data_IF_827360425919
#
_entry.id   IF_827360425919
#
_cell.length_a   1.000
_cell.length_b   1.000
_cell.length_c   1.000
_cell.angle_alpha   90.00
_cell.angle_beta   90.00
_cell.angle_gamma   90.00
#
_symmetry.space_group_name_H-M   'P 1'
#
loop_
_entity.id
_entity.type
_entity.pdbx_description
1 polymer ?
#
# COMPACT_ATOMS: atom_id res chain seq x y z
N UNK A 1 15.16 8.05 -8.27
CA UNK A 1 15.69 8.41 -7.09
C UNK A 1 16.60 9.21 -7.29
N UNK A 2 16.92 10.93 -7.06
CA UNK A 2 17.78 11.79 -7.43
C UNK A 2 18.92 11.39 -6.57
N UNK A 3 20.18 11.41 -6.93
CA UNK A 3 21.36 10.99 -6.36
C UNK A 3 21.73 12.57 -5.05
N UNK A 4 22.10 11.85 -4.07
CA UNK A 4 22.31 12.78 -2.94
C UNK A 4 23.52 13.77 -2.98
N UNK A 5 24.02 14.82 -2.99
CA UNK A 5 25.71 15.50 -2.88
C UNK A 5 25.58 15.54 -1.36
N UNK A 6 26.13 14.84 -0.92
CA UNK A 6 26.76 14.42 0.99
C UNK A 6 27.61 15.63 1.17
N UNK A 7 28.41 16.30 -0.28
CA UNK A 7 29.55 16.97 0.26
C UNK A 7 28.41 18.91 0.41
N UNK A 8 27.84 18.97 -0.38
CA UNK A 8 27.13 20.12 -0.33
C UNK A 8 25.52 19.49 0.63
N UNK A 9 25.43 18.66 1.35
CA UNK A 9 24.33 18.87 2.22
C UNK A 9 24.61 18.72 4.07
N UNK A 10 24.08 19.14 4.67
CA UNK A 10 24.54 19.89 6.13
C UNK A 10 23.14 19.49 7.03
N UNK A 11 23.04 19.35 8.58
CA UNK A 11 22.03 18.92 9.44
C UNK A 11 20.65 20.09 8.72
N UNK A 12 21.17 20.58 8.33
CA UNK A 12 19.34 21.88 7.47
C UNK A 12 19.28 21.89 6.11
N UNK A 13 20.30 21.36 5.29
CA UNK A 13 20.17 21.59 3.98
C UNK A 13 20.37 20.35 3.69
N UNK A 14 19.66 19.63 2.52
CA UNK A 14 19.49 18.58 1.20
C UNK A 14 20.13 19.02 0.24
N UNK A 15 21.11 18.61 -0.64
CA UNK A 15 21.25 18.99 -1.40
C UNK A 15 20.62 17.98 -2.32
N UNK A 16 20.40 17.35 -3.82
CA UNK A 16 19.93 16.38 -4.38
C UNK A 16 20.16 16.95 -6.13
N UNK A 17 20.13 15.87 -7.02
CA UNK A 17 20.54 15.75 -8.28
C UNK A 17 19.19 16.37 -8.36
N UNK A 18 18.90 17.53 -9.82
CA UNK A 18 17.65 18.30 -9.94
C UNK A 18 16.48 17.43 -10.94
N UNK A 19 15.54 16.90 -10.77
CA UNK A 19 14.94 15.92 -11.66
C UNK A 19 13.60 17.01 -12.36
N UNK A 20 13.60 17.01 -13.83
CA UNK A 20 12.57 17.35 -14.36
C UNK A 20 11.66 16.25 -14.52
N UNK A 21 10.30 16.87 -14.01
CA UNK A 21 9.08 16.36 -14.74
C UNK A 21 7.65 16.97 -14.22
N UNK A 22 6.69 16.43 -14.42
CA UNK A 22 5.36 16.47 -14.09
C UNK A 22 5.10 16.92 -12.52
N UNK A 23 4.51 17.46 -11.90
CA UNK A 23 3.86 17.40 -10.72
C UNK A 23 2.73 16.37 -10.52
N UNK A 24 2.34 15.94 -9.51
CA UNK A 24 0.67 15.25 -9.58
C UNK A 24 -0.67 15.85 -10.12
N UNK A 25 -0.35 16.84 -9.58
CA UNK A 25 -1.82 17.56 -10.24
C UNK A 25 -1.78 17.25 -11.68
N UNK A 26 -0.35 17.72 -12.42
CA UNK A 26 -0.67 17.89 -13.75
C UNK A 26 -0.47 16.43 -14.29
N UNK A 27 -0.13 15.24 -13.85
CA UNK A 27 -0.74 13.55 -14.08
C UNK A 27 -1.66 13.90 -14.08
N UNK A 28 -2.48 14.16 -13.01
CA UNK A 28 -4.15 13.96 -13.36
C UNK A 28 -5.03 14.48 -14.51
N UNK A 29 -4.31 14.84 -15.38
CA UNK A 29 -4.94 15.56 -16.38
C UNK A 29 -3.88 14.82 -17.76
N UNK A 30 -3.32 13.98 -17.58
CA UNK A 30 -2.82 13.00 -18.50
C UNK A 30 -3.21 11.70 -18.83
N UNK A 31 -3.15 10.79 -20.18
CA UNK A 31 -3.86 9.69 -20.65
C UNK A 31 -4.27 9.03 -19.61
N UNK A 32 -5.20 8.18 -19.39
CA UNK A 32 -5.64 7.22 -18.64
C UNK A 32 -4.25 5.89 -18.46
N UNK A 33 -4.10 5.81 -19.70
CA UNK A 33 -2.67 4.57 -19.58
C UNK A 33 -1.17 5.40 -18.65
N UNK A 34 -1.23 6.24 -18.77
CA UNK A 34 -0.03 7.54 -18.07
C UNK A 34 -0.71 7.03 -16.62
N UNK A 35 -1.59 7.96 -16.26
CA UNK A 35 -2.43 7.72 -14.61
C UNK A 35 -1.97 6.24 -13.96
N UNK A 36 -2.67 5.28 -15.06
CA UNK A 36 -2.87 3.83 -14.45
C UNK A 36 -1.23 3.57 -14.49
N UNK A 37 0.23 3.71 -15.11
CA UNK A 37 1.17 2.97 -15.10
C UNK A 37 2.00 3.82 -14.12
N UNK A 38 1.72 5.16 -14.02
CA UNK A 38 2.32 6.32 -12.59
C UNK A 38 1.44 5.43 -11.33
N UNK A 39 0.19 5.13 -11.20
CA UNK A 39 -0.06 5.07 -9.73
C UNK A 39 0.57 3.32 -9.22
N UNK A 40 0.60 2.74 -10.29
CA UNK A 40 1.50 1.31 -10.42
C UNK A 40 2.82 1.56 -9.85
N UNK A 41 3.42 2.22 -10.32
CA UNK A 41 4.87 2.61 -9.73
C UNK A 41 4.77 3.29 -8.71
N UNK A 42 3.99 3.99 -7.95
CA UNK A 42 4.23 4.39 -6.99
C UNK A 42 3.46 3.57 -6.20
N UNK A 43 2.21 2.44 -5.99
CA UNK A 43 2.43 1.29 -5.27
C UNK A 43 3.50 0.22 -4.84
N UNK A 44 4.16 0.01 -6.29
CA UNK A 44 5.43 -0.91 -6.30
C UNK A 44 6.50 -0.56 -5.51
N UNK A 45 6.61 1.18 -5.79
CA UNK A 45 8.05 1.45 -5.10
C UNK A 45 7.25 1.71 -3.31
N UNK A 46 6.45 1.75 -3.22
CA UNK A 46 6.33 1.78 -1.52
C UNK A 46 6.15 0.50 -0.68
N UNK A 47 5.50 -0.57 -1.45
CA UNK A 47 5.25 -1.99 -1.12
C UNK A 47 6.65 -2.43 -1.52
N UNK A 48 7.65 -2.30 -2.64
CA UNK A 48 8.92 -2.91 -2.43
C UNK A 48 9.81 -1.95 -1.41
N UNK A 49 9.76 -1.21 -0.65
CA UNK A 49 10.51 -0.83 0.18
C UNK A 49 10.48 -1.71 1.09
N UNK A 50 9.29 -2.01 1.73
CA UNK A 50 9.04 -3.29 2.62
C UNK A 50 9.44 -4.53 2.24
N UNK A 51 8.72 -5.08 1.25
CA UNK A 51 9.44 -6.21 0.95
C UNK A 51 11.09 -6.31 0.94
N UNK A 52 11.86 -5.49 0.25
CA UNK A 52 13.05 -5.85 -0.05
C UNK A 52 13.93 -5.49 1.12
N UNK A 53 13.50 -4.16 1.58
CA UNK A 53 14.38 -3.75 2.81
C UNK A 53 14.05 -3.51 3.84
N UNK A 54 12.82 -4.41 4.32
CA UNK A 54 12.06 -4.04 6.10
C UNK A 54 11.76 -2.70 6.15
N UNK A 55 11.39 -1.64 5.68
CA UNK A 55 11.39 -0.35 5.83
C UNK A 55 9.88 0.39 5.05
N UNK A 56 9.08 0.96 5.80
CA UNK A 56 7.89 1.35 5.70
C UNK A 56 7.87 2.88 5.55
N UNK A 57 7.58 3.29 4.62
CA UNK A 57 7.76 4.96 4.04
C UNK A 57 6.11 5.13 4.08
N UNK A 58 5.92 5.62 5.28
CA UNK A 58 4.47 6.67 6.00
C UNK A 58 4.05 7.26 4.96
N UNK A 59 4.46 8.02 4.17
CA UNK A 59 3.96 9.26 3.49
C UNK A 59 4.00 9.24 1.97
N UNK A 60 3.33 8.34 1.41
CA UNK A 60 3.15 8.53 -0.18
C UNK A 60 2.14 9.65 -0.48
N UNK A 61 2.61 11.01 -0.06
CA UNK A 61 1.58 12.09 -0.57
C UNK A 61 2.46 12.62 -1.52
N UNK A 62 0.88 13.07 -2.75
CA UNK A 62 1.20 13.53 -4.16
C UNK A 62 2.03 14.50 -4.29
N UNK A 63 2.73 15.29 -3.30
CA UNK A 63 3.73 16.39 -3.82
C UNK A 63 5.35 15.91 -3.81
N UNK A 64 5.22 14.17 -3.65
CA UNK A 64 7.06 13.60 -2.97
C UNK A 64 7.20 13.23 -4.26
N UNK A 65 6.00 12.97 -5.21
CA UNK A 65 6.90 12.45 -6.51
C UNK A 65 6.37 13.04 -8.13
N UNK A 66 7.44 12.70 -8.72
CA UNK A 66 7.37 13.46 -9.92
C UNK A 66 7.13 12.59 -11.45
N UNK A 67 6.25 12.69 -12.10
CA UNK A 67 6.81 12.12 -13.68
C UNK A 67 7.48 12.84 -14.68
N UNK A 68 8.59 11.90 -14.69
CA UNK A 68 9.74 12.39 -15.60
C UNK A 68 8.98 12.06 -17.35
N UNK A 69 10.04 12.86 -18.28
CA UNK A 69 9.41 12.79 -19.83
C UNK A 69 9.81 11.35 -20.53
N UNK A 70 10.35 10.56 -19.71
CA UNK A 70 10.63 9.06 -20.06
C UNK A 70 9.85 8.22 -19.46
N UNK A 71 9.16 8.70 -18.68
CA UNK A 71 7.76 7.75 -17.84
C UNK A 71 8.43 6.75 -16.62
N UNK A 72 9.55 7.52 -16.10
CA UNK A 72 10.11 7.38 -14.90
C UNK A 72 9.63 8.24 -13.49
N UNK A 73 8.85 7.67 -12.79
CA UNK A 73 8.38 8.17 -11.46
C UNK A 73 10.01 8.61 -10.68
N UNK A 74 10.04 9.77 -10.32
CA UNK A 74 11.13 10.27 -9.30
C UNK A 74 10.65 10.22 -8.03
N UNK A 75 10.64 9.86 -6.64
CA UNK A 75 10.91 10.20 -5.65
C UNK A 75 11.32 11.11 -4.93
N UNK A 76 10.73 12.12 -4.22
CA UNK A 76 11.59 12.96 -3.65
C UNK A 76 11.73 13.29 -1.72
N UNK A 77 11.01 12.43 -1.16
CA UNK A 77 10.96 12.54 0.09
C UNK A 77 11.13 10.88 0.31
N UNK A 78 11.91 11.02 1.58
CA UNK A 78 12.13 9.49 2.56
C UNK A 78 11.98 9.91 3.86
N UNK A 79 11.16 11.33 4.01
CA UNK A 79 11.66 11.56 5.46
C UNK A 79 10.82 10.82 6.98
N UNK A 80 9.80 10.42 6.25
CA UNK A 80 9.21 9.49 7.30
C UNK A 80 9.30 7.99 6.92
N UNK A 81 10.39 7.07 7.28
CA UNK A 81 10.52 6.36 7.83
C UNK A 81 10.49 5.15 8.49
N UNK A 82 10.29 3.87 9.00
CA UNK A 82 10.28 3.01 9.92
C UNK A 82 10.63 1.81 9.56
N UNK A 83 11.91 1.19 10.22
CA UNK A 83 11.95 0.08 10.43
C UNK A 83 11.21 -1.10 10.95
N UNK A 84 10.47 -2.43 9.77
CA UNK A 84 9.63 -2.63 10.21
C UNK A 84 10.70 -4.22 10.63
N UNK A 85 10.05 -5.34 11.76
CA UNK A 85 10.80 -7.03 11.76
C UNK A 85 10.38 -7.16 10.23
N UNK A 86 11.55 -8.13 9.98
CA UNK A 86 11.87 -9.09 9.15
C UNK A 86 10.72 -9.93 8.93
N UNK A 87 9.93 -10.00 9.41
CA UNK A 87 8.94 -11.11 9.65
C UNK A 87 7.23 -10.05 9.34
N UNK A 88 7.22 -8.88 9.51
CA UNK A 88 6.27 -8.36 9.99
C UNK A 88 5.49 -8.59 8.57
N UNK A 89 5.95 -8.28 7.40
CA UNK A 89 5.16 -8.61 6.07
C UNK A 89 4.80 -9.99 5.75
N UNK A 90 5.39 -10.88 6.16
CA UNK A 90 4.91 -12.51 6.44
C UNK A 90 3.51 -12.77 7.30
N UNK A 91 3.47 -12.08 8.63
CA UNK A 91 2.44 -11.74 9.66
C UNK A 91 0.70 -11.14 8.57
N UNK A 92 1.71 -9.91 7.95
CA UNK A 92 0.09 -9.27 7.18
C UNK A 92 -0.33 -10.14 6.40
N UNK A 93 0.35 -10.74 5.36
CA UNK A 93 0.35 -11.69 4.00
C UNK A 93 -0.97 -12.77 4.74
N UNK A 94 -0.82 -13.72 6.09
CA UNK A 94 -1.81 -13.99 6.67
C UNK A 94 -3.22 -13.25 6.81
N UNK A 95 -3.16 -12.26 7.32
CA UNK A 95 -4.77 -11.30 7.17
C UNK A 95 -5.13 -10.99 6.00
N UNK A 96 -4.47 -10.69 5.02
CA UNK A 96 -4.46 -10.75 3.34
C UNK A 96 -5.54 -12.29 2.81
N UNK A 97 -4.61 -13.34 3.02
CA UNK A 97 -5.22 -14.65 2.66
C UNK A 97 -6.24 -14.67 3.48
N UNK A 98 -6.57 -15.03 4.74
CA UNK A 98 -7.51 -15.12 5.44
C UNK A 98 -9.04 -13.98 5.10
N UNK A 99 -8.82 -13.06 4.88
CA UNK A 99 -9.96 -12.29 3.77
C UNK A 99 -10.02 -12.83 2.59
N UNK A 100 -9.15 -13.13 1.83
CA UNK A 100 -9.44 -13.85 0.30
C UNK A 100 -9.69 -14.81 0.57
N UNK A 101 -9.55 -15.95 1.43
CA UNK A 101 -10.23 -17.37 1.35
C UNK A 101 -12.00 -17.39 2.59
N UNK A 102 -12.11 -16.45 3.22
CA UNK A 102 -12.99 -16.23 4.00
C UNK A 102 -13.02 -17.19 5.28
N UNK A 103 -11.44 -17.22 5.62
CA UNK A 103 -11.27 -17.71 6.83
C UNK A 103 -11.42 -16.93 8.17
N UNK A 104 -12.28 -17.38 8.90
CA UNK A 104 -12.78 -16.21 10.02
C UNK A 104 -11.57 -16.23 11.15
N UNK A 105 -11.29 -17.56 11.31
CA UNK A 105 -10.36 -17.83 12.45
C UNK A 105 -9.22 -17.55 12.31
N UNK A 106 -9.08 -18.30 11.08
CA UNK A 106 -7.56 -17.32 10.58
C UNK A 106 -6.97 -15.83 10.70
N UNK A 107 -8.55 -15.51 10.13
CA UNK A 107 -8.47 -13.69 10.86
C UNK A 107 -8.22 -12.88 11.68
N UNK A 108 -8.96 -13.93 12.90
CA UNK A 108 -9.13 -13.56 13.99
C UNK A 108 -7.82 -13.57 14.61
N UNK A 109 -7.04 -14.90 14.54
CA UNK A 109 -5.83 -15.44 14.92
C UNK A 109 -4.84 -14.57 14.30
N UNK A 110 -4.68 -13.87 13.27
CA UNK A 110 -3.37 -12.94 12.45
C UNK A 110 -3.52 -11.55 13.12
N UNK A 111 -4.73 -11.22 12.67
CA UNK A 111 -4.63 -9.79 13.43
C UNK A 111 -4.77 -9.79 15.10
N UNK A 112 -5.10 -10.92 15.74
CA UNK A 112 -4.43 -11.29 17.37
C UNK A 112 -3.00 -11.16 17.63
N UNK A 113 -2.35 -12.22 16.24
CA UNK A 113 -0.84 -12.38 16.53
C UNK A 113 -0.15 -10.88 16.20
N UNK A 114 -0.85 -9.72 14.98
CA UNK A 114 -0.53 -8.64 15.01
C UNK A 114 -0.75 -7.45 15.99
N UNK A 115 -1.42 -7.73 17.49
CA UNK A 115 -1.71 -6.75 18.02
C UNK A 115 -3.36 -5.86 18.02
N UNK A 116 -3.79 -6.47 16.86
CA UNK A 116 -4.97 -5.61 16.50
C UNK A 116 -6.03 -5.77 17.27
N UNK A 117 -5.94 -7.00 17.96
CA UNK A 117 -7.28 -7.46 18.84
C UNK A 117 -6.73 -7.75 20.16
N UNK A 118 -7.42 -7.17 21.08
CA UNK A 118 -7.24 -7.47 22.92
C UNK A 118 -7.54 -8.68 23.26
N UNK A 119 -6.14 -9.35 23.94
CA UNK A 119 -6.48 -10.80 24.56
C UNK A 119 -7.63 -10.79 25.16
N UNK A 120 -7.93 -11.97 25.10
CA UNK A 120 -9.04 -12.28 26.20
C UNK A 120 -10.97 -11.95 25.94
N UNK A 121 -10.86 -10.98 24.78
CA UNK A 121 -11.85 -10.51 23.88
C UNK A 121 -12.22 -11.59 23.26
N UNK A 122 -13.63 -11.66 23.09
CA UNK A 122 -14.34 -12.97 21.77
C UNK A 122 -14.39 -11.71 20.77
N UNK A 123 -14.50 -12.20 20.18
CA UNK A 123 -14.22 -11.23 18.86
C UNK A 123 -15.27 -12.57 17.74
N UNK A 124 -16.56 -12.21 17.43
CA UNK A 124 -17.16 -12.12 16.11
C UNK A 124 -16.08 -12.22 15.15
N UNK A 125 -15.41 -13.32 14.57
CA UNK A 125 -14.77 -13.71 12.88
C UNK A 125 -15.11 -13.32 12.10
N UNK A 126 -16.65 -13.67 11.58
CA UNK A 126 -18.03 -13.37 11.08
C UNK A 126 -18.01 -11.95 10.42
N UNK A 127 -18.26 -11.09 11.51
CA UNK A 127 -18.46 -10.00 11.81
C UNK A 127 -17.36 -8.99 11.53
N UNK A 128 -15.91 -9.38 12.19
CA UNK A 128 -14.44 -9.05 11.68
C UNK A 128 -14.60 -9.21 9.88
N UNK A 129 -14.65 -10.40 9.32
CA UNK A 129 -14.66 -10.46 7.95
C UNK A 129 -15.47 -9.78 7.14
N UNK A 130 -16.12 -9.66 7.46
CA UNK A 130 -17.55 -8.53 6.91
C UNK A 130 -16.81 -7.32 6.86
N UNK A 131 -16.19 -6.51 8.45
CA UNK A 131 -15.67 -5.49 8.01
C UNK A 131 -14.37 -5.47 7.20
N UNK A 132 -13.41 -6.23 7.33
CA UNK A 132 -12.33 -6.18 6.50
C UNK A 132 -12.45 -6.47 4.97
N UNK A 133 -13.34 -6.74 4.55
CA UNK A 133 -13.99 -7.20 3.34
C UNK A 133 -14.84 -5.84 2.78
N UNK A 134 -15.47 -5.31 3.57
CA UNK A 134 -15.99 -4.18 3.49
C UNK A 134 -15.07 -2.64 3.06
N UNK A 135 -13.84 -3.08 4.00
CA UNK A 135 -12.31 -1.90 4.04
C UNK A 135 -11.65 -1.95 2.90
N UNK A 136 -11.90 -3.47 2.22
CA UNK A 136 -10.84 -4.00 1.53
C UNK A 136 -11.25 -4.26 -0.13
N UNK A 137 -12.28 -3.78 -0.35
CA UNK A 137 -13.14 -4.08 -1.44
C UNK A 137 -12.25 -4.22 -2.65
N UNK A 138 -11.34 -3.22 -3.16
CA UNK A 138 -10.85 -2.83 -4.21
C UNK A 138 -9.96 -4.07 -4.49
N UNK A 139 -9.32 -4.96 -3.46
CA UNK A 139 -8.37 -6.04 -3.53
C UNK A 139 -9.02 -6.94 -3.60
N UNK A 140 -10.09 -7.28 -3.81
CA UNK A 140 -10.76 -8.71 -3.92
C UNK A 140 -11.03 -9.57 -5.11
N UNK A 141 -10.43 -8.76 -6.03
CA UNK A 141 -10.37 -8.94 -7.53
C UNK A 141 -9.05 -9.55 -8.59
N UNK A 142 -9.22 -10.18 -9.25
CA UNK A 142 -7.91 -10.31 -10.26
C UNK A 142 -8.28 -9.03 -11.55
N UNK A 143 -9.61 -8.89 -11.66
CA UNK A 143 -10.01 -8.38 -12.59
C UNK A 143 -9.73 -7.01 -12.61
N UNK A 144 -9.01 -5.98 -13.78
CA UNK A 144 -8.80 -4.49 -13.43
C UNK A 144 -9.65 -3.56 -13.52
N UNK A 145 -9.71 -3.04 -12.12
CA UNK A 145 -10.91 -1.96 -11.29
C UNK A 145 -9.92 -0.66 -11.18
N UNK A 146 -10.82 0.22 -12.06
CA UNK A 146 -11.04 1.69 -11.88
C UNK A 146 -11.39 2.49 -11.14
N UNK A 147 -10.30 2.94 -10.10
CA UNK A 147 -10.48 3.81 -9.20
C UNK A 147 -11.25 5.22 -9.60
N UNK A 148 -12.04 5.60 -8.75
CA UNK A 148 -12.71 7.06 -8.83
C UNK A 148 -12.66 8.00 -7.45
N UNK A 149 -12.52 9.18 -7.36
CA UNK A 149 -12.48 10.08 -6.15
C UNK A 149 -13.65 9.56 -5.21
N UNK A 150 -14.91 8.99 -5.83
CA UNK A 150 -16.04 8.58 -4.45
C UNK A 150 -15.83 7.27 -4.19
N UNK A 151 -14.95 6.71 -4.62
CA UNK A 151 -14.80 5.48 -4.14
C UNK A 151 -13.96 5.36 -1.81
N UNK A 152 -13.48 6.90 -2.23
CA UNK A 152 -12.51 6.88 -0.86
C UNK A 152 -13.62 6.35 0.11
N UNK A 153 -14.44 7.08 -0.33
CA UNK A 153 -15.94 6.46 0.68
C UNK A 153 -16.82 5.01 1.01
N UNK A 154 -16.47 4.37 -0.16
CA UNK A 154 -17.33 3.56 -0.62
C UNK A 154 -17.80 2.41 0.91
N UNK A 155 -16.20 1.97 1.09
CA UNK A 155 -16.11 0.98 2.61
C UNK A 155 -16.86 1.45 3.89
N UNK A 156 -16.84 2.75 4.19
CA UNK A 156 -17.25 3.01 5.28
C UNK A 156 -18.95 3.48 4.80
N UNK A 157 -19.00 3.75 4.21
CA UNK A 157 -20.73 4.03 3.63
C UNK A 157 -21.52 2.33 3.66
N UNK A 158 -20.71 1.49 2.78
CA UNK A 158 -21.31 -0.13 3.08
C UNK A 158 -21.24 -0.22 4.68
N UNK A 159 -20.68 -0.10 5.03
CA UNK A 159 -20.59 -0.68 6.72
C UNK A 159 -21.57 0.40 7.86
N UNK A 160 -22.33 1.69 7.30
CA UNK A 160 -22.80 2.62 8.12
C UNK A 160 -24.40 1.96 7.55
N UNK A 161 -24.09 1.83 6.49
CA UNK A 161 -25.57 1.58 6.05
C UNK A 161 -26.38 0.12 6.66
N UNK A 162 -25.41 -0.67 7.17
CA UNK A 162 -26.14 -2.16 7.77
C UNK A 162 -26.06 -1.45 9.18
N UNK A 163 -26.00 -0.76 9.44
CA UNK A 163 -26.45 -0.43 10.97
C UNK A 163 -26.28 -1.54 11.98
N UNK A 164 -25.25 -2.10 11.79
CA UNK A 164 -24.89 -3.06 12.90
C UNK A 164 -24.39 -2.57 14.10
N UNK A 165 -24.90 -2.84 15.31
CA UNK A 165 -24.67 -2.16 16.56
C UNK A 165 -23.26 -3.12 17.39
N UNK A 166 -23.36 -4.55 16.77
CA UNK A 166 -22.51 -5.62 17.39
C UNK A 166 -20.68 -5.05 16.58
N UNK A 167 -21.22 -5.14 15.46
CA UNK A 167 -19.62 -4.70 14.51
C UNK A 167 -19.16 -3.03 14.65
N UNK A 168 -20.21 -2.23 15.44
CA UNK A 168 -19.12 -1.13 15.81
C UNK A 168 -18.78 -0.79 17.08
N UNK A 169 -19.52 -1.72 18.15
CA UNK A 169 -18.96 -1.89 19.31
C UNK A 169 -17.48 -2.74 19.32
N UNK A 170 -17.62 -4.19 18.32
CA UNK A 170 -16.13 -5.01 17.85
C UNK A 170 -14.96 -3.97 17.56
N UNK A 171 -15.23 -2.87 16.46
CA UNK A 171 -14.65 -2.08 15.73
C UNK A 171 -14.12 -1.00 16.50
N UNK A 172 -14.73 -0.60 18.05
CA UNK A 172 -14.67 0.33 18.87
C UNK A 172 -13.18 -0.01 19.47
N UNK A 173 -13.46 -1.70 19.95
CA UNK A 173 -12.21 -2.47 20.77
C UNK A 173 -11.31 -2.89 20.16
N UNK A 174 -10.99 -2.71 18.95
CA UNK A 174 -9.88 -2.86 17.78
C UNK A 174 -9.02 -1.98 18.23
N UNK A 175 -7.63 -2.42 18.07
CA UNK A 175 -6.30 -1.24 18.51
C UNK A 175 -5.68 -1.59 17.27
N UNK A 176 -4.70 -0.18 17.15
CA UNK A 176 -3.72 -0.74 16.42
C UNK A 176 -2.33 -0.44 16.50
N UNK A 177 -1.90 -1.17 16.54
CA UNK A 177 -0.22 -1.58 17.00
C UNK A 177 0.81 -0.71 16.56
N UNK A 178 1.27 0.04 17.59
CA UNK A 178 2.55 0.92 17.24
C UNK A 178 3.09 0.42 15.61
N UNK A 179 3.81 -0.61 15.27
CA UNK A 179 4.36 -0.79 14.38
C UNK A 179 3.25 -0.78 12.94
N UNK A 180 2.10 -0.77 13.24
CA UNK A 180 1.01 -0.93 11.78
C UNK A 180 0.99 0.81 11.53
N UNK A 181 0.80 1.61 12.62
CA UNK A 181 0.75 2.92 12.22
C UNK A 181 0.81 3.56 11.02
N UNK A 182 2.50 3.15 10.72
CA UNK A 182 2.98 3.98 9.24
C UNK A 182 2.61 2.95 7.81
N UNK A 183 2.77 1.36 8.60
CA UNK A 183 2.15 1.03 7.50
C UNK A 183 0.51 1.23 6.86
N UNK A 184 -0.56 1.10 7.92
CA UNK A 184 -1.86 1.31 7.23
C UNK A 184 -2.11 3.32 6.67
N UNK A 185 -1.17 4.12 7.63
CA UNK A 185 -0.84 5.79 7.04
C UNK A 185 -1.08 5.61 5.09
N UNK A 186 0.13 4.68 5.18
CA UNK A 186 1.00 4.34 3.69
C UNK A 186 -0.37 3.85 2.91
N UNK A 187 -0.98 2.70 3.16
CA UNK A 187 -1.91 2.24 2.90
C UNK A 187 -3.22 3.14 2.54
N UNK A 188 -3.38 3.93 3.22
CA UNK A 188 -4.48 4.99 3.05
C UNK A 188 -4.49 6.19 2.17
N UNK A 189 -2.61 6.39 1.90
CA UNK A 189 -2.59 7.67 0.78
C UNK A 189 -2.55 6.67 -0.28
N UNK A 190 -2.15 5.62 -0.55
CA UNK A 190 -1.48 5.22 -1.39
C UNK A 190 -3.16 4.71 -2.13
N UNK A 191 -4.57 4.54 -1.50
CA UNK A 191 -5.25 4.44 -1.87
C UNK A 191 -5.81 5.74 -2.24
N UNK A 192 -5.48 6.64 -1.46
CA UNK A 192 -6.06 8.11 -2.25
C UNK A 192 -5.09 8.40 -3.37
N UNK A 193 -3.88 8.00 -3.47
CA UNK A 193 -3.55 8.71 -4.76
C UNK A 193 -4.58 7.70 -6.43
N UNK A 194 -4.55 6.18 -6.00
CA UNK A 194 -5.23 5.73 -7.25
C UNK A 194 -6.47 6.19 -7.15
N UNK A 195 -7.23 6.72 -6.08
CA UNK A 195 -8.60 7.34 -6.40
C UNK A 195 -8.63 8.44 -7.02
N UNK A 196 -8.04 9.73 -6.75
CA UNK A 196 -7.06 10.73 -7.43
C UNK A 196 -7.07 10.77 -8.45
N UNK A 197 -6.04 10.10 -9.14
CA UNK A 197 -5.87 10.09 -10.65
C UNK A 197 -6.23 9.02 -11.12
N UNK A 198 -7.76 8.23 -10.77
CA UNK A 198 -8.61 7.40 -11.46
C UNK A 198 -8.12 6.02 -12.23
N UNK A 199 -6.98 5.93 -11.31
CA UNK A 199 -5.85 4.84 -11.94
C UNK A 199 -7.22 3.30 -12.38
N UNK A 200 -6.55 2.66 -12.90
CA UNK A 200 -6.96 1.45 -13.00
C UNK A 200 -5.60 0.47 -13.22
N UNK A 201 -6.28 -0.68 -12.45
CA UNK A 201 -4.81 -1.82 -12.36
C UNK A 201 -5.75 -3.35 -11.60
N UNK A 202 -4.72 -4.05 -11.69
CA UNK A 202 -5.18 -5.10 -11.10
C UNK A 202 -4.77 -5.44 -9.52
N UNK A 203 -6.12 -4.28 -8.67
CA UNK A 203 -5.24 -4.36 -7.46
C UNK A 203 -4.71 -5.53 -6.55
N UNK A 204 -6.27 -6.14 -6.59
CA UNK A 204 -5.80 -7.91 -5.97
C UNK A 204 -4.82 -8.19 -6.04
N UNK A 205 -4.23 -8.84 -7.67
CA UNK A 205 -3.05 -9.35 -8.13
C UNK A 205 -2.02 -8.74 -7.77
N UNK A 206 -2.21 -7.16 -7.82
CA UNK A 206 -0.94 -6.63 -7.44
C UNK A 206 -0.12 -6.48 -5.88
N UNK A 207 -1.23 -7.00 -4.93
CA UNK A 207 -1.06 -7.06 -3.37
C UNK A 207 -0.19 -8.00 -3.30
N UNK A 208 -1.35 -9.34 -4.40
CA UNK A 208 -0.49 -10.44 -4.32
C UNK A 208 1.18 -10.42 -3.95
N UNK A 209 1.10 -10.13 -5.39
CA UNK A 209 2.67 -9.91 -5.82
C UNK A 209 3.80 -9.24 -4.98
N UNK A 210 3.48 -8.26 -4.35
CA UNK A 210 4.02 -7.12 -3.70
C UNK A 210 4.12 -7.61 -1.97
N UNK A 211 3.26 -8.52 -1.76
CA UNK A 211 2.99 -9.02 -0.66
C UNK A 211 3.01 -10.42 -0.08
N UNK A 212 2.48 -11.35 -0.67
CA UNK A 212 2.53 -12.80 -0.83
C UNK A 212 3.16 -13.35 -1.43
N UNK A 213 3.65 -12.61 -2.43
CA UNK A 213 5.68 -13.34 -3.32
C UNK A 213 4.81 -13.97 -4.57
N UNK A 214 3.42 -13.75 -5.06
CA UNK A 214 3.09 -14.15 -6.00
C UNK A 214 3.67 -13.69 -7.32
N UNK A 215 3.70 -14.20 -8.75
CA UNK A 215 4.41 -14.27 -10.05
C UNK A 215 4.06 -12.66 -10.36
N UNK A 216 4.56 -11.95 -11.26
CA UNK A 216 4.53 -10.93 -11.56
C UNK A 216 3.36 -11.08 -12.80
N UNK A 217 2.77 -9.87 -12.68
CA UNK A 217 1.79 -10.14 -13.43
C UNK A 217 1.22 -9.18 -14.57
N UNK A 218 2.22 -8.00 -15.01
CA UNK A 218 2.55 -7.09 -15.92
C UNK A 218 3.90 -6.91 -16.14
N UNK A 219 3.86 -6.10 -17.14
CA UNK A 219 5.62 -5.58 -17.73
C UNK A 219 6.24 -5.14 -16.83
N UNK A 220 6.11 -3.99 -15.07
CA UNK A 220 6.78 -3.63 -14.33
C UNK A 220 7.25 -4.66 -13.75
N UNK A 221 6.27 -5.60 -13.07
CA UNK A 221 6.40 -6.58 -12.06
C UNK A 221 7.41 -7.42 -12.91
N UNK A 222 8.15 -7.60 -14.44
CA UNK A 222 8.86 -8.47 -14.72
C UNK A 222 9.95 -7.88 -14.87
N UNK A 223 9.61 -6.85 -14.96
CA UNK A 223 11.61 -5.85 -14.85
C UNK A 223 11.86 -5.47 -13.41
N UNK A 224 10.83 -5.62 -12.45
CA UNK A 224 11.46 -5.55 -11.16
C UNK A 224 11.84 -6.94 -10.90
N UNK A 225 11.57 -8.02 -11.40
CA UNK A 225 11.83 -9.36 -11.21
C UNK A 225 13.38 -9.51 -11.23
N UNK A 226 13.38 -9.35 -12.86
CA UNK A 226 14.72 -9.17 -13.51
C UNK A 226 15.45 -8.55 -12.35
N UNK A 227 15.34 -7.45 -12.31
CA UNK A 227 16.50 -6.53 -11.60
C UNK A 227 16.72 -6.64 -10.31
N UNK A 228 15.59 -7.49 -9.56
CA UNK A 228 16.46 -8.15 -8.48
C UNK A 228 16.80 -9.24 -8.69
N UNK A 229 17.15 -10.19 -9.62
CA UNK A 229 17.79 -11.75 -9.66
C UNK A 229 19.32 -10.67 -10.32
N UNK A 230 19.76 -9.96 -10.99
CA UNK A 230 20.67 -9.41 -11.45
C UNK A 230 21.67 -8.62 -10.33
N UNK A 231 20.53 -7.95 -9.46
CA UNK A 231 21.22 -7.30 -7.74
C UNK A 231 21.65 -8.41 -7.28
N UNK A 232 20.78 -9.71 -6.95
CA UNK A 232 20.86 -11.18 -6.27
C UNK A 232 22.35 -11.79 -6.54
N UNK A 233 22.40 -11.65 -8.02
CA UNK A 233 23.56 -12.50 -8.34
C UNK A 233 25.08 -11.48 -8.38
N UNK A 234 25.07 -10.58 -7.65
CA UNK A 234 25.90 -9.44 -7.72
C UNK A 234 26.23 -9.35 -5.81
N UNK A 235 25.66 -10.00 -5.22
CA UNK A 235 25.79 -10.07 -3.65
C UNK A 235 26.37 -11.30 -3.58
#
# INVERSE_FOLDING_TARGET
MPAVDTSLSRRRVLVSEWVDGIDFAAVGHEPDPVRDRFAEIVYRFFYGTLKELDLALGDPHPGNYLLCGDGRVAFLDFGMVRKLPRDYLGREALIFAAIREGDEDALVDALRALGYLRDGADWNGSLLLEHMRAMSWWLRGDEPLRLNPKDMWRGSEALREQRNAELLQQMRSMTLPPEALLLRRMEGLLFQVATTLRAEARWGALLGELIEGDQPIDELGIQHARWLEERGSRR
#
